data_IF_310859221944
#
_entry.id   IF_310859221944
#
_cell.length_a   1.000
_cell.length_b   1.000
_cell.length_c   1.000
_cell.angle_alpha   90.00
_cell.angle_beta   90.00
_cell.angle_gamma   90.00
#
_symmetry.space_group_name_H-M   'P 1'
#
loop_
_entity.id
_entity.type
_entity.pdbx_description
1 polymer ?
#
# COMPACT_ATOMS: atom_id res chain seq x y z
N UNK A 1 4.82 -17.46 -26.39
CA UNK A 1 5.58 -17.72 -24.88
C UNK A 1 4.82 -16.73 -23.96
N UNK A 2 4.01 -17.64 -22.72
CA UNK A 2 3.13 -16.97 -21.67
C UNK A 2 3.95 -16.23 -20.86
N UNK A 3 5.24 -15.63 -20.91
CA UNK A 3 6.11 -15.28 -19.61
C UNK A 3 5.87 -13.87 -19.12
N UNK A 4 6.07 -12.92 -20.46
CA UNK A 4 4.74 -11.46 -19.54
C UNK A 4 3.74 -10.98 -19.49
N UNK A 5 2.15 -11.77 -19.88
CA UNK A 5 0.96 -11.74 -19.00
C UNK A 5 0.69 -11.47 -17.77
N UNK A 6 1.47 -12.85 -17.12
CA UNK A 6 1.36 -12.73 -15.90
C UNK A 6 1.94 -11.97 -14.99
N UNK A 7 3.43 -11.31 -15.41
CA UNK A 7 4.30 -10.25 -14.67
C UNK A 7 3.25 -8.93 -14.14
N UNK A 8 2.35 -8.72 -15.41
CA UNK A 8 1.61 -7.59 -14.76
C UNK A 8 0.52 -8.11 -13.96
N UNK A 9 0.12 -9.45 -13.27
CA UNK A 9 -0.93 -9.80 -12.23
C UNK A 9 -0.04 -9.74 -10.77
N UNK A 10 1.12 -9.45 -10.80
CA UNK A 10 1.33 -9.33 -9.74
C UNK A 10 0.95 -7.82 -8.94
N UNK A 11 0.76 -6.73 -10.32
CA UNK A 11 0.15 -5.84 -9.63
C UNK A 11 -1.32 -5.54 -8.74
N UNK A 12 -2.01 -6.58 -8.88
CA UNK A 12 -3.01 -6.97 -8.13
C UNK A 12 -2.66 -7.37 -6.62
N UNK A 13 -1.53 -7.97 -6.51
CA UNK A 13 -1.04 -7.81 -4.47
C UNK A 13 -0.80 -6.34 -4.66
N UNK A 14 -0.09 -5.73 -5.09
CA UNK A 14 0.37 -4.44 -5.09
C UNK A 14 -0.92 -3.18 -4.97
N UNK A 15 -1.96 -3.29 -5.57
CA UNK A 15 -3.19 -2.82 -5.31
C UNK A 15 -3.78 -3.38 -3.94
N UNK A 16 -4.19 -4.59 -3.93
CA UNK A 16 -4.63 -4.74 -2.78
C UNK A 16 -3.91 -4.43 -1.37
N UNK A 17 -2.53 -4.49 -1.08
CA UNK A 17 -1.57 -3.27 0.12
C UNK A 17 -2.37 -1.93 -0.11
N UNK A 18 -2.65 -1.32 -1.25
CA UNK A 18 -3.08 0.07 -1.34
C UNK A 18 -4.33 -0.11 -1.03
N UNK A 19 -5.28 -0.83 -1.14
CA UNK A 19 -6.38 -0.73 -0.21
C UNK A 19 -6.64 -1.11 1.06
N UNK A 20 -5.20 -2.18 1.48
CA UNK A 20 -5.73 -2.42 2.94
C UNK A 20 -5.01 -1.34 4.21
N UNK A 21 -3.98 -0.29 3.05
CA UNK A 21 -3.40 1.32 3.85
C UNK A 21 -4.55 1.94 4.37
N UNK A 22 -5.38 1.99 3.00
CA UNK A 22 -6.34 3.00 2.55
C UNK A 22 -7.27 2.76 4.04
N UNK A 23 -7.73 1.97 4.13
CA UNK A 23 -8.75 1.01 5.30
C UNK A 23 -8.44 1.06 6.85
N UNK A 24 -6.59 0.86 6.69
CA UNK A 24 -6.02 1.41 8.17
C UNK A 24 -6.08 3.00 8.38
N UNK A 25 -5.48 3.40 7.37
CA UNK A 25 -5.67 5.45 7.91
C UNK A 25 -6.87 5.69 7.64
N UNK A 26 -8.53 5.16 6.92
CA UNK A 26 -9.81 5.59 7.44
C UNK A 26 -9.83 5.58 8.85
N UNK A 27 -9.26 4.24 9.66
CA UNK A 27 -9.36 4.03 10.78
C UNK A 27 -8.78 4.69 11.76
N UNK A 28 -7.82 5.43 11.41
CA UNK A 28 -6.97 6.58 12.22
C UNK A 28 -7.93 7.84 12.04
N UNK A 29 -8.34 7.90 11.09
CA UNK A 29 -9.33 9.35 10.94
C UNK A 29 -8.61 10.39 9.94
N UNK A 30 -7.84 9.94 8.72
CA UNK A 30 -6.80 10.07 7.98
C UNK A 30 -7.61 9.79 6.07
N UNK A 31 -7.36 10.54 5.57
CA UNK A 31 -7.25 10.43 4.17
C UNK A 31 -7.19 9.49 3.88
N UNK A 32 -7.84 8.61 2.85
CA UNK A 32 -7.71 7.86 1.89
C UNK A 32 -7.17 7.45 0.49
N UNK A 33 -6.97 8.67 0.17
CA UNK A 33 -5.96 8.99 -0.82
C UNK A 33 -4.52 9.34 -0.33
N UNK A 34 -3.58 8.56 -0.97
CA UNK A 34 -2.30 8.58 -0.32
C UNK A 34 -1.39 8.27 -1.47
N UNK A 35 -0.12 8.59 -1.64
CA UNK A 35 0.65 8.01 -2.40
C UNK A 35 1.52 6.93 -1.74
N UNK A 36 1.49 5.72 -2.63
CA UNK A 36 2.66 4.15 -2.47
C UNK A 36 3.42 3.98 -3.81
N UNK A 37 4.56 4.37 -3.70
CA UNK A 37 5.61 3.75 -4.78
C UNK A 37 5.60 2.34 -5.05
N UNK A 38 5.57 1.90 -6.06
CA UNK A 38 6.53 0.82 -6.01
C UNK A 38 7.64 0.67 -6.07
N UNK A 39 8.54 -0.44 -5.43
CA UNK A 39 8.06 -1.79 -5.11
C UNK A 39 7.46 -0.94 -2.91
N UNK A 40 5.98 -1.71 -3.24
CA UNK A 40 5.61 -1.89 -1.83
C UNK A 40 6.37 -2.89 -0.72
N UNK A 41 7.99 -1.86 -0.83
CA UNK A 41 8.48 -2.26 0.29
C UNK A 41 7.91 -2.36 2.45
N UNK A 42 8.00 -3.63 2.71
CA UNK A 42 7.70 -3.13 4.56
C UNK A 42 7.38 -1.94 4.82
N UNK A 43 9.25 -1.23 4.83
CA UNK A 43 9.48 0.35 5.25
C UNK A 43 8.06 1.09 5.08
N UNK A 44 7.85 1.32 3.31
CA UNK A 44 6.75 2.05 2.88
C UNK A 44 5.27 2.01 3.06
N UNK A 45 5.27 0.61 3.16
CA UNK A 45 3.91 0.06 4.14
C UNK A 45 3.95 0.62 5.47
N UNK A 46 4.60 0.62 6.07
CA UNK A 46 4.41 1.02 7.47
C UNK A 46 4.10 2.34 7.84
N UNK A 47 5.29 2.98 6.89
CA UNK A 47 4.91 4.69 6.79
C UNK A 47 3.71 4.97 6.17
N UNK A 48 2.88 4.19 5.64
CA UNK A 48 1.80 4.78 5.06
C UNK A 48 0.84 4.84 6.44
N UNK A 49 0.85 3.52 6.72
CA UNK A 49 -0.21 3.39 7.75
C UNK A 49 0.16 4.27 8.90
N UNK A 50 -0.09 5.55 9.53
CA UNK A 50 0.17 6.74 9.96
C UNK A 50 -0.54 6.37 11.24
N UNK A 51 0.21 5.74 12.49
CA UNK A 51 -0.40 5.88 13.48
C UNK A 51 0.82 6.63 14.77
N UNK A 52 0.02 6.31 16.00
CA UNK A 52 0.55 6.90 17.04
C UNK A 52 2.48 7.20 16.43
N UNK A 53 2.94 5.87 16.09
CA UNK A 53 4.10 5.54 16.19
C UNK A 53 4.97 6.90 15.58
N UNK A 54 4.37 6.88 13.86
CA UNK A 54 4.53 8.19 12.98
C UNK A 54 4.01 9.25 13.35
N UNK A 55 3.52 9.65 14.55
CA UNK A 55 3.36 10.78 14.93
C UNK A 55 4.77 11.47 16.11
N UNK A 56 5.50 10.53 16.34
CA UNK A 56 7.00 10.87 16.78
C UNK A 56 8.02 11.62 16.19
#
# INVERSE_FOLDING_TARGET
GVGEPPLLLAASVFYAIKDAIAAARADAGLGQVFRLDSPATVERIRMACHDFITKE
#
